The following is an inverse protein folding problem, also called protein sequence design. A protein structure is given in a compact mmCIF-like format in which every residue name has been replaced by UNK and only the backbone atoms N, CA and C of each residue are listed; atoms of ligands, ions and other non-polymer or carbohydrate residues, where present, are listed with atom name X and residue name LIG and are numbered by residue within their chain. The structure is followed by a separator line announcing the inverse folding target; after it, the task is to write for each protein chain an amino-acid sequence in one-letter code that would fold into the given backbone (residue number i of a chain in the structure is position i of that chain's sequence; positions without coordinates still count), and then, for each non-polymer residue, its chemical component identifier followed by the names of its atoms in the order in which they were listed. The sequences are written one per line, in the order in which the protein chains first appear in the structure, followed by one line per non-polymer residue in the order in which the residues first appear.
data_IF_262945234713
#
_entry.id   IF_262945234713
#
_cell.length_a   1.000
_cell.length_b   1.000
_cell.length_c   1.000
_cell.angle_alpha   90.00
_cell.angle_beta   90.00
_cell.angle_gamma   90.00
#
_symmetry.space_group_name_H-M   'P 1'
#
loop_
_entity.id
_entity.type
_entity.pdbx_description
1 polymer ?
#
# COMPACT_ATOMS: atom_id res chain seq x y z
N UNK A 1 23.26 -8.66 -11.79
CA UNK A 1 21.46 -8.57 -11.39
C UNK A 1 20.84 -9.56 -11.35
N UNK A 2 20.98 -10.91 -11.71
CA UNK A 2 19.93 -12.15 -11.80
C UNK A 2 20.15 -12.79 -10.14
N UNK A 3 21.32 -12.40 -9.23
CA UNK A 3 21.32 -13.03 -8.19
C UNK A 3 20.59 -12.39 -6.92
N UNK A 4 20.42 -11.07 -7.32
CA UNK A 4 19.23 -10.29 -5.84
C UNK A 4 18.23 -11.06 -6.04
N UNK A 5 17.35 -10.68 -7.59
CA UNK A 5 16.23 -11.46 -7.98
C UNK A 5 15.59 -12.73 -7.58
N UNK A 6 16.86 -13.19 -7.78
CA UNK A 6 16.60 -15.26 -7.50
C UNK A 6 16.69 -15.35 -5.75
N UNK A 7 17.32 -14.40 -5.03
CA UNK A 7 16.93 -14.30 -3.77
C UNK A 7 15.85 -13.90 -2.52
N UNK A 8 15.40 -12.54 -3.98
CA UNK A 8 13.79 -12.02 -3.83
C UNK A 8 12.78 -13.32 -3.84
N UNK A 9 12.81 -14.02 -5.03
CA UNK A 9 12.17 -15.12 -5.60
C UNK A 9 11.95 -16.41 -4.47
N UNK A 10 13.53 -16.54 -4.04
CA UNK A 10 13.53 -17.71 -2.92
C UNK A 10 12.67 -16.96 -1.81
N UNK A 11 12.53 -15.81 -1.44
CA UNK A 11 12.21 -15.40 -0.30
C UNK A 11 10.45 -15.62 -0.44
N UNK A 12 10.25 -14.80 -1.59
CA UNK A 12 8.67 -15.20 -2.10
C UNK A 12 8.03 -15.98 -2.11
N UNK A 13 8.89 -17.57 -2.23
CA UNK A 13 8.35 -18.69 -2.28
C UNK A 13 8.68 -19.38 -1.13
N UNK A 14 9.81 -19.13 0.07
CA UNK A 14 9.79 -19.27 1.48
C UNK A 14 8.65 -19.02 2.40
N UNK A 15 7.82 -20.41 2.84
CA UNK A 15 6.52 -20.03 3.89
C UNK A 15 6.95 -18.90 4.72
N UNK A 16 7.92 -18.16 5.06
CA UNK A 16 7.90 -16.92 5.53
C UNK A 16 7.54 -15.88 4.78
N UNK A 17 8.44 -15.38 3.64
CA UNK A 17 7.82 -14.83 2.71
C UNK A 17 6.40 -14.85 1.80
N UNK A 18 5.92 -15.85 1.95
CA UNK A 18 4.36 -16.06 1.33
C UNK A 18 3.55 -15.74 3.09
N UNK A 19 4.07 -15.65 4.04
CA UNK A 19 3.21 -15.00 4.99
C UNK A 19 3.31 -13.43 5.26
N UNK A 20 4.49 -12.74 4.69
CA UNK A 20 4.74 -11.46 4.17
C UNK A 20 3.84 -10.99 3.57
N UNK A 21 3.84 -11.74 2.25
CA UNK A 21 3.28 -11.22 1.35
C UNK A 21 1.90 -11.40 1.75
N UNK A 22 1.05 -12.30 2.13
CA UNK A 22 -0.32 -12.66 2.72
C UNK A 22 -0.60 -11.79 3.82
N UNK A 23 0.59 -11.21 4.94
CA UNK A 23 -0.18 -9.96 5.51
C UNK A 23 -0.15 -8.41 4.69
N UNK A 24 0.94 -8.49 3.92
CA UNK A 24 0.82 -7.29 3.11
C UNK A 24 -0.62 -7.06 2.06
N UNK A 25 -1.26 -8.29 1.50
CA UNK A 25 -1.96 -8.42 0.70
C UNK A 25 -3.26 -8.52 1.85
N UNK A 26 -3.36 -8.84 2.70
CA UNK A 26 -4.69 -8.77 3.72
C UNK A 26 -4.37 -7.30 4.40
N UNK A 27 -3.27 -6.53 4.60
CA UNK A 27 -3.50 -5.46 5.24
C UNK A 27 -3.97 -4.37 3.63
N UNK A 28 -3.32 -4.64 2.54
CA UNK A 28 -3.86 -3.77 1.35
C UNK A 28 -5.22 -4.15 1.35
N UNK A 29 -6.12 -5.29 1.46
CA UNK A 29 -7.16 -5.88 1.02
C UNK A 29 -8.56 -5.08 2.05
N UNK A 30 -7.65 -5.38 3.25
CA UNK A 30 -8.58 -4.60 4.32
C UNK A 30 -9.94 -3.51 4.16
N UNK A 31 -10.68 -3.53 3.41
CA UNK A 31 -11.82 -2.38 2.97
C UNK A 31 -11.69 -1.14 4.30
N UNK A 32 -11.53 -1.64 5.85
CA UNK A 32 -11.95 -0.49 6.66
C UNK A 32 -10.46 -0.05 6.64
N UNK A 33 -9.53 -0.09 6.19
CA UNK A 33 -8.38 0.55 6.01
C UNK A 33 -8.05 1.18 4.80
N UNK A 34 -9.13 0.67 3.91
CA UNK A 34 -9.14 1.49 2.47
C UNK A 34 -9.82 2.33 2.33
N UNK A 35 -11.29 2.37 3.02
CA UNK A 35 -11.91 3.90 3.76
C UNK A 35 -10.98 4.44 4.36
N UNK A 36 -10.20 4.49 5.36
CA UNK A 36 -10.03 5.22 6.21
C UNK A 36 -8.85 5.94 5.19
N UNK A 37 -8.01 5.33 4.06
CA UNK A 37 -7.14 5.50 3.73
C UNK A 37 -8.04 6.96 2.39
N UNK A 38 -8.81 6.34 1.72
CA UNK A 38 -9.53 7.21 0.79
C UNK A 38 -10.27 8.48 1.06
N UNK A 39 -10.73 8.47 2.72
CA UNK A 39 -11.16 9.44 3.57
C UNK A 39 -10.41 10.66 3.61
N UNK A 40 -9.25 10.29 4.09
CA UNK A 40 -7.81 10.64 4.66
C UNK A 40 -7.55 11.69 2.99
N UNK A 41 -7.08 11.26 2.34
CA UNK A 41 -6.94 11.25 0.99
C UNK A 41 -7.88 11.95 0.57
N UNK A 42 -9.51 11.93 0.40
CA UNK A 42 -10.08 12.93 0.04
C UNK A 42 -10.20 14.29 0.86
N UNK A 43 -10.37 14.62 2.23
CA UNK A 43 -9.84 15.48 3.00
C UNK A 43 -8.62 16.25 2.64
N UNK A 44 -7.97 15.61 2.05
CA UNK A 44 -6.23 16.43 2.09
C UNK A 44 -6.62 17.58 0.44
N UNK A 45 -7.39 16.15 -0.23
CA UNK A 45 -7.48 16.94 -1.72
C UNK A 45 -8.41 18.17 -1.74
N UNK A 46 -9.43 17.89 -0.81
CA UNK A 46 -10.60 19.06 -0.76
C UNK A 46 -9.88 20.34 0.24
N UNK A 47 -8.44 20.12 0.58
CA UNK A 47 -7.94 21.47 1.56
C UNK A 47 -7.44 21.92 0.34
N UNK A 48 -6.54 21.03 -0.45
CA UNK A 48 -5.52 21.50 -1.91
C UNK A 48 -6.40 22.14 -2.48
N UNK A 49 -8.22 21.49 -2.88
CA UNK A 49 -8.37 22.48 -4.13
C UNK A 49 -9.06 23.34 -2.81
N UNK A 50 -9.59 23.68 -2.16
CA UNK A 50 -9.91 25.24 -1.49
C UNK A 50 -8.52 26.13 -1.42
N UNK A 51 -7.32 25.52 -1.14
CA UNK A 51 -6.30 26.61 -1.32
C UNK A 51 -5.72 27.08 -2.59
N UNK A 52 -6.58 25.74 -4.18
CA UNK A 52 -6.28 26.45 -5.34
C UNK A 52 -7.44 27.63 -5.32
N UNK A 53 -8.44 27.84 -5.09
CA UNK A 53 -9.66 28.77 -5.37
C UNK A 53 -10.04 30.20 -4.76
N UNK A 54 -8.92 30.06 -3.58
CA UNK A 54 -8.70 31.74 -3.44
C UNK A 54 -7.36 32.19 -3.66
N UNK A 55 -7.01 32.36 -4.93
CA UNK A 55 -6.16 32.97 -5.41
C UNK A 55 -7.06 33.59 -7.14
#
# INVERSE_FOLDING_TARGET
MASLFNRIARLANSPQGRRAIQQAKQFANDPRRRQQAKDAVEKVRRQLANRRRGH
#
